data_IF_073766334535
#
_entry.id   IF_073766334535
#
_cell.length_a   1.000
_cell.length_b   1.000
_cell.length_c   1.000
_cell.angle_alpha   90.00
_cell.angle_beta   90.00
_cell.angle_gamma   90.00
#
_symmetry.space_group_name_H-M   'P 1'
#
loop_
_entity.id
_entity.type
_entity.pdbx_description
1 polymer ?
#
# COMPACT_ATOMS: atom_id res chain seq x y z
N UNK A 1 24.68 -0.34 -6.90
CA UNK A 1 23.46 -0.36 -8.19
C UNK A 1 21.69 -0.19 -7.46
N UNK A 2 21.43 -0.99 -6.33
CA UNK A 2 20.65 -1.00 -5.55
C UNK A 2 19.74 0.79 -5.41
N UNK A 3 20.59 1.22 -4.52
CA UNK A 3 20.28 2.84 -3.73
C UNK A 3 19.53 3.81 -5.21
N UNK A 4 20.58 3.27 -6.45
CA UNK A 4 20.16 4.03 -7.24
C UNK A 4 18.56 3.75 -8.83
N UNK A 5 18.22 2.35 -8.25
CA UNK A 5 17.10 2.26 -8.67
C UNK A 5 15.70 2.21 -7.86
N UNK A 6 15.80 2.53 -6.57
CA UNK A 6 15.06 2.53 -5.65
C UNK A 6 14.95 4.29 -5.52
N UNK A 7 15.68 5.20 -6.02
CA UNK A 7 15.61 6.60 -6.04
C UNK A 7 14.86 6.55 -7.15
N UNK A 8 15.04 6.18 -8.32
CA UNK A 8 14.50 6.04 -9.82
C UNK A 8 12.94 6.17 -9.48
N UNK A 9 12.82 4.51 -9.43
CA UNK A 9 11.21 4.16 -8.77
C UNK A 9 10.73 5.65 -7.84
N UNK A 10 11.17 5.29 -7.15
CA UNK A 10 10.60 6.72 -6.01
C UNK A 10 9.91 7.90 -6.98
N UNK A 11 10.66 8.38 -7.63
CA UNK A 11 11.24 9.49 -8.88
C UNK A 11 9.63 9.28 -9.77
N UNK A 12 9.61 8.55 -10.18
CA UNK A 12 8.24 7.71 -11.63
C UNK A 12 7.20 8.14 -10.47
N UNK A 13 7.48 7.34 -9.56
CA UNK A 13 6.25 7.27 -8.92
C UNK A 13 5.03 8.05 -8.55
N UNK A 14 6.87 10.19 -8.33
CA UNK A 14 6.17 11.35 -7.61
C UNK A 14 5.62 12.01 -8.86
N UNK A 15 5.90 11.22 -10.47
CA UNK A 15 6.09 12.02 -11.49
C UNK A 15 4.30 11.31 -11.72
N UNK A 16 3.90 10.45 -11.68
CA UNK A 16 2.51 9.73 -11.88
C UNK A 16 1.48 10.30 -10.95
N UNK A 17 1.85 10.33 -9.69
CA UNK A 17 0.78 11.36 -8.83
C UNK A 17 0.90 13.09 -9.06
N UNK A 18 1.76 13.32 -9.30
CA UNK A 18 2.20 14.77 -10.08
C UNK A 18 1.21 14.92 -11.40
N UNK A 19 1.43 14.18 -12.29
CA UNK A 19 0.24 13.30 -13.34
C UNK A 19 -0.86 13.69 -13.28
N UNK A 20 -1.71 12.89 -12.32
CA UNK A 20 -2.55 12.29 -11.74
C UNK A 20 -3.49 13.75 -11.14
N UNK A 21 -2.43 14.41 -10.15
CA UNK A 21 -3.22 15.59 -9.79
C UNK A 21 -3.14 16.99 -10.88
N UNK A 22 -2.26 17.06 -11.68
CA UNK A 22 -2.14 18.15 -11.87
C UNK A 22 -2.20 18.19 -13.58
N UNK A 23 -2.06 17.12 -14.44
CA UNK A 23 -2.03 16.83 -15.82
C UNK A 23 -0.81 17.47 -16.39
N UNK A 24 0.04 17.21 -15.85
CA UNK A 24 1.41 17.32 -16.70
C UNK A 24 2.87 16.93 -15.66
N UNK A 25 3.72 16.57 -16.09
CA UNK A 25 5.14 16.27 -15.60
C UNK A 25 6.15 17.05 -16.23
N UNK A 26 6.67 17.64 -15.06
CA UNK A 26 7.55 18.55 -14.78
C UNK A 26 9.09 18.24 -14.14
N UNK A 27 9.82 18.47 -14.75
CA UNK A 27 11.75 18.31 -14.13
C UNK A 27 11.83 19.32 -12.94
N UNK A 28 12.79 19.15 -12.60
CA UNK A 28 13.42 20.26 -11.28
C UNK A 28 14.05 21.57 -11.88
N UNK A 29 14.04 21.98 -13.18
CA UNK A 29 13.97 23.40 -13.31
C UNK A 29 12.36 24.01 -14.08
N UNK A 30 11.72 23.09 -13.98
CA UNK A 30 10.07 23.83 -14.12
C UNK A 30 9.64 23.17 -15.55
N UNK A 31 10.28 22.56 -16.33
CA UNK A 31 10.18 22.44 -17.80
C UNK A 31 9.44 21.23 -18.00
N UNK A 32 8.48 21.07 -19.03
CA UNK A 32 7.35 20.12 -19.14
C UNK A 32 8.61 19.16 -20.28
N UNK A 33 8.64 17.38 -19.22
CA UNK A 33 9.64 16.65 -19.58
C UNK A 33 8.81 14.98 -19.47
N UNK A 34 8.09 15.25 -20.61
CA UNK A 34 7.39 13.80 -20.90
C UNK A 34 8.50 12.99 -21.51
N UNK A 35 9.41 13.03 -21.82
CA UNK A 35 10.30 12.14 -22.30
C UNK A 35 11.20 11.37 -21.47
N UNK A 36 11.52 12.38 -20.35
CA UNK A 36 12.37 11.49 -19.29
C UNK A 36 11.59 10.76 -19.03
N UNK A 37 10.00 11.19 -18.47
CA UNK A 37 9.00 10.79 -18.12
C UNK A 37 8.77 9.02 -18.15
N UNK A 38 8.61 8.89 -19.69
CA UNK A 38 8.48 8.27 -20.65
C UNK A 38 9.29 6.95 -20.66
N UNK A 39 10.76 7.50 -20.54
CA UNK A 39 11.95 6.48 -20.33
C UNK A 39 11.79 6.03 -19.06
N UNK A 40 11.34 6.37 -17.73
CA UNK A 40 11.40 5.92 -16.46
C UNK A 40 10.42 5.11 -16.67
N UNK A 41 9.52 5.37 -16.80
CA UNK A 41 8.46 4.52 -16.78
C UNK A 41 8.34 3.23 -17.62
N UNK A 42 8.90 2.99 -18.97
CA UNK A 42 9.34 2.25 -19.83
C UNK A 42 10.24 1.54 -19.12
N UNK A 43 11.21 1.84 -18.36
CA UNK A 43 12.44 0.92 -17.65
C UNK A 43 11.50 0.22 -16.62
N UNK A 44 10.77 0.70 -15.76
CA UNK A 44 9.90 0.30 -14.66
C UNK A 44 9.24 -0.96 -14.71
N UNK A 45 8.32 -0.57 -16.22
CA UNK A 45 7.09 -1.31 -16.88
C UNK A 45 7.96 -2.66 -17.58
N UNK A 46 8.86 -2.83 -18.54
CA UNK A 46 9.79 -3.62 -18.24
C UNK A 46 10.49 -4.59 -17.51
N UNK A 47 11.00 -3.74 -16.38
CA UNK A 47 11.88 -4.68 -15.29
C UNK A 47 10.27 -5.27 -14.37
N UNK A 48 9.04 -4.96 -14.38
CA UNK A 48 8.10 -5.26 -13.37
C UNK A 48 8.12 -6.73 -14.36
N UNK A 49 7.88 -6.46 -15.67
CA UNK A 49 7.34 -7.86 -16.70
C UNK A 49 8.79 -8.80 -16.53
N UNK A 50 9.85 -8.02 -16.59
CA UNK A 50 11.11 -8.92 -17.02
C UNK A 50 10.99 -9.95 -15.80
N UNK A 51 10.58 -9.42 -14.06
CA UNK A 51 10.66 -10.04 -12.91
C UNK A 51 9.55 -10.97 -12.53
N UNK A 52 8.69 -10.70 -13.68
CA UNK A 52 6.97 -11.51 -13.30
C UNK A 52 7.37 -12.54 -14.70
N UNK A 53 7.91 -12.66 -15.42
CA UNK A 53 8.25 -13.44 -16.72
C UNK A 53 9.55 -14.53 -15.62
N UNK A 54 10.26 -13.82 -15.37
CA UNK A 54 11.04 -14.82 -14.12
C UNK A 54 10.36 -16.02 -13.42
N UNK A 55 10.15 -14.62 -12.52
CA UNK A 55 9.19 -15.17 -11.53
C UNK A 55 8.44 -16.35 -12.19
N UNK A 56 7.83 -16.34 -12.54
CA UNK A 56 6.67 -17.17 -13.79
C UNK A 56 7.61 -18.25 -14.20
N UNK A 57 8.65 -18.52 -15.03
CA UNK A 57 9.60 -19.36 -14.96
C UNK A 57 10.21 -20.08 -14.17
N UNK A 58 10.56 -19.34 -12.79
CA UNK A 58 11.17 -20.51 -11.71
C UNK A 58 9.63 -20.72 -11.21
N UNK A 59 8.76 -20.41 -11.13
CA UNK A 59 7.24 -21.17 -10.87
C UNK A 59 7.28 -22.13 -11.20
N UNK A 60 7.38 -22.32 -12.47
CA UNK A 60 6.89 -23.71 -13.93
C UNK A 60 7.71 -24.61 -14.01
N UNK A 61 9.26 -24.15 -13.55
CA UNK A 61 10.51 -24.93 -13.21
C UNK A 61 10.35 -25.89 -12.08
N UNK A 62 9.71 -24.77 -11.15
CA UNK A 62 9.23 -25.50 -10.08
C UNK A 62 8.39 -26.65 -9.60
N UNK A 63 7.77 -26.78 -10.63
CA UNK A 63 6.54 -27.80 -10.38
C UNK A 63 5.40 -27.28 -9.94
N UNK A 64 4.96 -26.35 -9.15
CA UNK A 64 4.00 -25.50 -8.84
C UNK A 64 2.88 -24.74 -9.19
N UNK A 65 1.88 -25.16 -9.37
CA UNK A 65 0.80 -24.85 -9.41
C UNK A 65 0.49 -23.24 -9.72
N UNK A 66 0.44 -22.87 -10.88
CA UNK A 66 -0.10 -21.01 -11.05
C UNK A 66 -1.32 -20.67 -10.46
N UNK A 67 -1.90 -21.66 -9.94
CA UNK A 67 -3.96 -21.46 -9.27
C UNK A 67 -3.19 -21.42 -7.85
N UNK A 68 -2.93 -22.51 -7.04
CA UNK A 68 -2.57 -22.58 -5.61
C UNK A 68 -1.18 -22.12 -4.83
N UNK A 69 -0.21 -22.76 -5.80
CA UNK A 69 1.25 -21.99 -5.41
C UNK A 69 1.71 -23.60 -4.97
N UNK A 70 0.74 -24.14 -4.87
CA UNK A 70 1.32 -25.92 -4.42
C UNK A 70 1.82 -27.21 -5.40
N UNK A 71 2.83 -27.87 -5.01
CA UNK A 71 3.24 -29.04 -5.94
C UNK A 71 1.92 -29.95 -5.65
N UNK A 72 0.79 -30.10 -6.75
CA UNK A 72 0.09 -31.15 -6.96
C UNK A 72 -0.06 -31.98 -8.36
N UNK A 73 -0.47 -33.41 -8.45
CA UNK A 73 -0.93 -33.82 -10.19
C UNK A 73 -2.08 -32.72 -10.97
N UNK A 74 -1.81 -32.89 -11.75
CA UNK A 74 -2.94 -31.84 -12.85
C UNK A 74 -4.14 -32.24 -12.17
N UNK A 75 -4.19 -33.89 -12.03
CA UNK A 75 -6.08 -34.29 -12.15
C UNK A 75 -6.56 -34.15 -11.28
N UNK A 76 -7.64 -33.85 -11.42
CA UNK A 76 -9.24 -33.36 -10.36
C UNK A 76 -8.70 -32.68 -9.29
N UNK A 77 -8.51 -31.73 -9.34
CA UNK A 77 -8.62 -30.64 -7.92
C UNK A 77 -10.00 -29.78 -7.82
N UNK A 78 -10.66 -29.75 -6.77
CA UNK A 78 -11.65 -28.90 -6.46
C UNK A 78 -11.20 -27.76 -5.87
N UNK A 79 -11.75 -26.42 -6.57
CA UNK A 79 -11.75 -25.31 -5.67
C UNK A 79 -11.89 -25.33 -4.30
N UNK A 80 -11.03 -24.97 -3.24
CA UNK A 80 -11.30 -24.76 -1.97
C UNK A 80 -11.67 -22.95 -1.70
N UNK A 81 -12.00 -22.53 -1.51
CA UNK A 81 -11.73 -20.92 -0.57
C UNK A 81 -11.68 -21.31 0.67
N UNK A 82 -10.87 -20.57 1.19
CA UNK A 82 -10.78 -20.31 3.03
C UNK A 82 -11.99 -19.51 3.41
N UNK A 83 -12.38 -20.22 4.62
CA UNK A 83 -13.25 -19.37 5.17
C UNK A 83 -13.00 -17.58 5.42
N UNK A 84 -13.92 -17.13 5.72
CA UNK A 84 -13.47 -15.37 6.06
C UNK A 84 -12.73 -15.37 7.35
N UNK A 85 -11.71 -15.07 7.45
CA UNK A 85 -11.42 -14.97 8.67
C UNK A 85 -10.53 -13.56 8.98
N UNK A 86 -10.28 -13.09 10.33
CA UNK A 86 -9.88 -11.96 10.46
C UNK A 86 -8.56 -12.42 10.46
N UNK A 87 -7.27 -11.06 10.79
CA UNK A 87 -5.98 -11.33 9.97
C UNK A 87 -5.50 -11.70 11.88
N UNK A 88 -4.39 -12.25 12.27
CA UNK A 88 -3.41 -12.50 13.09
C UNK A 88 -3.26 -11.93 13.78
N UNK A 89 -3.48 -11.89 15.06
CA UNK A 89 -3.11 -10.71 16.17
C UNK A 89 -2.12 -9.77 15.93
N UNK A 90 -1.07 -10.43 15.59
CA UNK A 90 0.23 -9.62 15.36
C UNK A 90 -0.19 -8.15 14.10
N UNK A 91 -0.41 -9.02 12.59
CA UNK A 91 -1.06 -8.38 11.65
C UNK A 91 -1.71 -7.09 11.90
N UNK A 92 -2.90 -7.43 12.92
CA UNK A 92 -4.09 -6.76 13.75
C UNK A 92 -3.10 -5.32 14.26
N UNK A 93 -2.13 -6.14 15.33
CA UNK A 93 -1.57 -4.69 15.74
C UNK A 93 -0.50 -3.74 14.75
N UNK A 94 0.15 -4.45 13.88
CA UNK A 94 0.70 -3.58 13.24
C UNK A 94 0.09 -2.35 12.29
N UNK A 95 -1.20 -3.33 11.36
CA UNK A 95 -2.29 -2.33 10.86
C UNK A 95 -2.84 -0.97 11.88
N UNK A 96 -3.09 -1.60 13.28
CA UNK A 96 -4.14 -0.79 14.25
C UNK A 96 -2.97 0.34 14.42
N UNK A 97 -1.80 0.21 14.75
CA UNK A 97 -0.06 1.06 14.94
C UNK A 97 -0.35 1.85 13.59
N UNK A 98 -0.02 1.38 12.38
CA UNK A 98 -0.27 2.22 10.91
C UNK A 98 -1.14 3.03 11.29
N UNK A 99 -2.18 2.69 11.45
CA UNK A 99 -3.31 3.70 11.23
C UNK A 99 -3.24 5.24 12.59
N UNK A 100 -2.42 4.84 13.53
CA UNK A 100 -2.29 5.62 14.72
C UNK A 100 -0.76 6.47 14.27
N UNK A 101 -0.23 5.94 13.20
CA UNK A 101 1.16 6.46 12.76
C UNK A 101 0.83 8.38 12.45
N UNK A 102 -0.69 8.50 11.76
CA UNK A 102 -1.15 9.80 11.57
C UNK A 102 -1.26 10.80 12.75
N UNK A 103 -0.96 10.15 13.80
CA UNK A 103 -1.41 11.32 14.52
C UNK A 103 0.19 12.15 15.30
N UNK A 104 1.28 11.74 15.26
CA UNK A 104 2.05 12.90 15.28
C UNK A 104 2.24 14.44 14.27
N UNK A 105 1.24 13.73 13.09
CA UNK A 105 1.33 15.11 12.01
C UNK A 105 0.55 15.42 12.03
N UNK A 106 -0.71 14.82 12.26
CA UNK A 106 -2.18 15.34 12.89
C UNK A 106 -1.85 16.22 13.79
N UNK A 107 -1.49 15.74 15.16
CA UNK A 107 -1.04 16.87 16.01
C UNK A 107 -0.36 18.31 15.96
N UNK A 108 0.74 17.98 15.24
CA UNK A 108 1.49 19.11 14.95
C UNK A 108 1.04 20.01 13.96
N UNK A 109 -0.22 19.90 13.03
CA UNK A 109 -0.80 20.69 12.01
C UNK A 109 -1.83 21.26 13.29
N UNK A 110 -2.16 20.74 14.27
CA UNK A 110 -3.34 21.25 14.93
C UNK A 110 -2.50 22.16 16.11
N UNK A 111 -1.04 22.10 16.71
CA UNK A 111 -0.70 22.86 17.36
C UNK A 111 -0.15 24.20 16.66
N UNK A 112 -0.26 24.10 14.86
CA UNK A 112 0.25 25.01 14.11
C UNK A 112 -0.68 26.15 13.73
N UNK A 113 -2.04 25.53 13.61
CA UNK A 113 -3.10 25.80 13.58
C UNK A 113 -3.59 26.71 14.66
N UNK A 114 -3.28 25.73 15.85
CA UNK A 114 -3.61 27.20 17.13
C UNK A 114 -2.46 28.26 17.32
N UNK A 115 -1.32 28.52 16.56
CA UNK A 115 -0.33 29.61 16.68
C UNK A 115 0.36 29.49 17.58
N UNK A 116 0.97 28.06 17.81
CA UNK A 116 2.40 27.80 18.07
C UNK A 116 3.29 28.24 17.73
N UNK A 117 4.20 29.18 18.28
CA UNK A 117 5.52 29.14 17.48
C UNK A 117 6.65 28.39 17.10
N UNK A 118 7.13 28.19 16.10
CA UNK A 118 8.16 27.40 15.69
C UNK A 118 7.54 26.14 15.08
N UNK A 119 6.24 25.57 14.96
CA UNK A 119 5.80 24.58 14.34
C UNK A 119 5.61 25.06 12.77
N UNK A 120 5.16 25.99 12.45
CA UNK A 120 4.61 26.58 11.37
C UNK A 120 5.22 28.06 11.09
N UNK A 121 6.54 28.24 10.86
CA UNK A 121 6.86 29.77 10.67
C UNK A 121 6.06 30.78 9.72
N UNK A 122 5.15 30.52 8.74
CA UNK A 122 4.50 31.58 8.30
C UNK A 122 2.65 31.37 8.79
N UNK A 123 2.70 30.55 9.39
CA UNK A 123 1.40 30.53 10.41
C UNK A 123 0.52 29.42 9.81
N UNK A 124 0.63 28.32 9.78
CA UNK A 124 -0.84 27.32 9.37
C UNK A 124 -2.28 27.70 9.27
N UNK A 125 -3.06 28.47 8.20
CA UNK A 125 -4.45 28.40 8.56
C UNK A 125 -4.97 27.65 7.51
N UNK A 126 -5.54 26.45 7.96
CA UNK A 126 -6.04 25.09 6.94
C UNK A 126 -7.63 25.81 6.61
N UNK A 127 -7.39 25.65 5.12
CA UNK A 127 -8.81 25.79 4.53
C UNK A 127 -9.86 24.77 4.95
N UNK A 128 -10.97 25.16 4.65
CA UNK A 128 -12.01 24.17 4.72
C UNK A 128 -11.64 22.91 4.28
N UNK A 129 -11.32 23.02 3.25
CA UNK A 129 -11.36 22.37 1.78
C UNK A 129 -9.93 21.16 2.02
N UNK A 130 -8.66 21.97 3.22
CA UNK A 130 -7.94 21.10 3.30
C UNK A 130 -8.04 20.06 4.47
N UNK A 131 -9.04 20.80 5.45
CA UNK A 131 -9.11 20.06 6.40
C UNK A 131 -9.99 18.85 5.84
N UNK A 132 -11.32 18.94 5.14
CA UNK A 132 -11.89 17.97 4.72
C UNK A 132 -10.89 16.92 3.26
N UNK A 133 -10.45 17.32 2.95
CA UNK A 133 -9.46 16.37 1.89
C UNK A 133 -8.39 15.83 2.81
N UNK A 134 -8.23 16.51 3.76
CA UNK A 134 -7.15 15.34 4.68
C UNK A 134 -8.02 14.76 5.70
N UNK A 135 -9.18 14.89 5.84
CA UNK A 135 -10.08 13.61 6.86
C UNK A 135 -10.88 12.76 6.13
N UNK A 136 -10.56 13.32 4.95
CA UNK A 136 -11.09 12.07 3.77
C UNK A 136 -9.93 11.00 3.29
N UNK A 137 -9.06 12.02 2.73
CA UNK A 137 -7.96 10.44 2.76
C UNK A 137 -7.03 9.93 3.67
N UNK A 138 -7.23 10.26 4.87
CA UNK A 138 -6.84 9.53 6.14
C UNK A 138 -7.90 8.28 6.78
N UNK A 139 -9.20 9.22 6.45
CA UNK A 139 -10.16 7.87 6.30
C UNK A 139 -10.37 6.77 5.50
N UNK A 140 -9.99 7.07 4.16
CA UNK A 140 -9.96 6.29 3.32
C UNK A 140 -8.68 5.27 3.76
N UNK A 141 -7.29 5.99 3.94
CA UNK A 141 -6.57 4.94 4.18
C UNK A 141 -6.63 4.13 4.97
N UNK A 142 -7.35 4.55 6.32
CA UNK A 142 -7.53 4.36 7.73
C UNK A 142 -8.52 2.78 7.20
N UNK A 143 -9.84 3.43 6.19
CA UNK A 143 -10.63 1.85 5.69
C UNK A 143 -10.11 1.11 4.98
N UNK A 144 -9.25 1.44 4.29
CA UNK A 144 -8.72 0.62 3.30
C UNK A 144 -7.77 -0.63 3.85
N UNK A 145 -6.79 -0.08 5.01
CA UNK A 145 -6.11 -0.42 5.71
C UNK A 145 -6.41 -1.77 6.65
N UNK A 146 -7.69 -1.05 7.19
CA UNK A 146 -8.39 -2.51 8.02
C UNK A 146 -9.35 -2.90 7.48
N UNK A 147 -9.78 -2.90 5.95
CA UNK A 147 -9.93 -3.82 5.05
C UNK A 147 -9.25 -5.17 5.13
N UNK A 148 -8.26 -4.49 4.54
CA UNK A 148 -7.16 -5.48 4.52
C UNK A 148 -7.13 -7.03 5.71
N UNK A 149 -7.41 -6.19 7.29
CA UNK A 149 -7.12 -7.12 8.29
C UNK A 149 -8.43 -7.38 8.84
N UNK A 150 -9.17 -7.08 8.48
CA UNK A 150 -11.33 -7.55 8.78
C UNK A 150 -11.71 -8.44 8.31
N UNK A 151 -12.58 -9.27 8.76
CA UNK A 151 -13.67 -10.35 7.48
C UNK A 151 -14.49 -9.37 6.77
N UNK A 152 -14.97 -7.86 7.08
CA UNK A 152 -15.56 -7.17 6.21
C UNK A 152 -14.58 -6.83 4.50
N UNK A 153 -13.23 -7.24 4.75
CA UNK A 153 -12.37 -7.09 3.70
C UNK A 153 -12.44 -8.02 2.70
N UNK A 154 -12.98 -9.33 3.21
CA UNK A 154 -13.08 -10.45 2.43
C UNK A 154 -14.77 -10.75 2.05
N UNK A 155 -15.74 -10.28 2.80
CA UNK A 155 -17.74 -10.45 2.46
C UNK A 155 -18.09 -8.98 2.42
N UNK A 156 -18.12 -8.90 1.82
CA UNK A 156 -19.60 -7.64 2.07
C UNK A 156 -20.06 -7.61 3.38
N UNK A 157 -20.21 -6.45 3.88
CA UNK A 157 -21.23 -6.31 5.43
C UNK A 157 -22.71 -6.00 4.84
N UNK A 158 -23.40 -6.02 6.23
CA UNK A 158 -24.73 -6.51 5.90
C UNK A 158 -25.23 -5.01 5.67
N UNK A 159 -24.95 -3.82 6.31
CA UNK A 159 -24.72 -2.64 5.62
C UNK A 159 -25.14 -2.41 3.71
N UNK A 160 -23.71 -3.04 3.27
CA UNK A 160 -23.80 -3.29 2.14
C UNK A 160 -25.15 -3.90 1.17
N UNK A 161 -26.71 -3.62 1.34
CA UNK A 161 -27.88 -3.84 1.25
C UNK A 161 -27.96 -4.87 0.00
N UNK A 162 -27.26 -3.95 -0.69
CA UNK A 162 -27.23 -4.78 -2.37
C UNK A 162 -26.45 -6.00 -2.48
N UNK A 163 -24.93 -5.97 -2.28
CA UNK A 163 -23.62 -7.00 -2.37
C UNK A 163 -23.30 -7.85 -0.87
N UNK A 164 -24.18 -7.32 0.61
CA UNK A 164 -24.42 -8.63 1.56
C UNK A 164 -24.03 -10.02 1.35
N UNK A 165 -22.89 -10.27 2.16
CA UNK A 165 -23.04 -12.33 1.53
C UNK A 165 -22.11 -12.72 0.73
N UNK A 166 -21.77 -11.35 -0.75
CA UNK A 166 -20.70 -12.00 -1.55
C UNK A 166 -19.59 -11.81 -1.00
N UNK A 167 -18.71 -12.61 -1.76
CA UNK A 167 -17.36 -12.55 -1.88
C UNK A 167 -16.39 -11.44 -2.32
N UNK A 168 -15.60 -10.64 -1.73
CA UNK A 168 -15.26 -9.58 -2.05
C UNK A 168 -14.12 -9.75 -3.34
N UNK A 169 -14.17 -9.46 -4.36
CA UNK A 169 -12.97 -9.67 -5.87
C UNK A 169 -11.61 -9.62 -5.08
N UNK A 170 -10.99 -10.69 -4.79
CA UNK A 170 -9.06 -10.25 -4.43
C UNK A 170 -8.54 -8.83 -4.61
N UNK A 171 -8.48 -8.63 -6.18
CA UNK A 171 -7.71 -7.66 -6.62
C UNK A 171 -8.58 -6.37 -6.67
N UNK A 172 -10.14 -6.00 -5.60
CA UNK A 172 -10.15 -4.22 -5.45
C UNK A 172 -9.61 -4.28 -4.20
N UNK A 173 -9.36 -4.68 -3.30
CA UNK A 173 -8.48 -3.84 -2.22
C UNK A 173 -6.73 -4.00 -2.73
N UNK A 174 -6.39 -5.26 -3.70
CA UNK A 174 -4.80 -5.50 -3.60
C UNK A 174 -4.63 -4.49 -4.18
N UNK A 175 -5.02 -4.27 -5.77
CA UNK A 175 -4.65 -3.41 -6.71
C UNK A 175 -4.26 -2.02 -6.33
N UNK A 176 -5.00 -0.90 -5.66
CA UNK A 176 -4.56 -0.02 -4.82
C UNK A 176 -3.49 -0.05 -4.09
N UNK A 177 -2.99 -1.19 -3.45
CA UNK A 177 -2.68 -1.18 -1.98
C UNK A 177 -1.11 -1.80 -2.41
N UNK A 178 -1.17 -2.48 -3.86
CA UNK A 178 0.67 -2.68 -4.56
C UNK A 178 0.67 -1.23 -5.40
N UNK A 179 0.02 -0.39 -5.35
CA UNK A 179 0.26 0.41 -6.13
C UNK A 179 0.75 2.01 -5.07
N UNK A 180 -0.13 1.85 -3.83
CA UNK A 180 0.23 2.84 -2.60
C UNK A 180 1.40 2.37 -1.70
N UNK A 181 1.06 1.38 -1.59
CA UNK A 181 2.15 0.85 -0.48
C UNK A 181 3.56 0.90 -0.42
N UNK A 182 4.63 0.38 -1.77
CA UNK A 182 5.90 0.60 -2.13
C UNK A 182 5.97 2.01 -2.22
N UNK A 183 5.09 2.90 -2.77
CA UNK A 183 5.63 4.42 -2.79
C UNK A 183 5.58 4.95 -1.74
N UNK A 184 4.73 4.98 -0.13
CA UNK A 184 4.60 5.37 0.99
C UNK A 184 5.59 4.98 1.38
N UNK A 185 5.98 3.61 1.50
CA UNK A 185 7.11 3.04 2.46
C UNK A 185 8.64 2.87 1.68
N UNK A 186 8.93 3.25 0.84
CA UNK A 186 10.13 3.68 0.06
C UNK A 186 10.05 5.34 0.49
N UNK A 187 9.23 5.96 0.14
CA UNK A 187 9.24 7.63 0.29
C UNK A 187 9.26 8.36 1.68
N UNK A 188 8.67 7.05 2.49
CA UNK A 188 8.76 7.70 4.12
C UNK A 188 10.09 7.44 4.72
N UNK A 189 10.44 5.97 4.36
CA UNK A 189 11.93 5.48 5.18
C UNK A 189 12.94 6.38 4.24
N UNK A 190 12.56 6.42 2.93
CA UNK A 190 14.22 7.46 2.26
C UNK A 190 13.71 8.92 2.84
N UNK A 191 12.83 9.57 3.01
CA UNK A 191 12.88 10.81 3.57
C UNK A 191 12.70 10.82 5.11
N UNK A 192 13.00 10.02 6.11
CA UNK A 192 12.91 9.34 7.26
C UNK A 192 14.38 9.30 7.63
N UNK A 193 14.85 8.36 7.11
CA UNK A 193 16.87 8.81 6.68
C UNK A 193 17.43 9.99 6.39
N UNK A 194 16.84 10.51 5.58
CA UNK A 194 17.48 11.71 5.01
C UNK A 194 17.54 12.75 6.75
N UNK A 195 16.33 12.53 6.80
CA UNK A 195 15.56 13.69 7.92
C UNK A 195 16.88 13.64 9.16
N UNK A 196 17.00 12.22 9.62
CA UNK A 196 18.44 11.50 10.89
C UNK A 196 19.59 11.75 10.29
N UNK A 197 19.65 12.13 8.45
CA UNK A 197 21.35 12.77 8.66
C UNK A 197 21.48 14.22 8.52
N UNK A 198 20.02 14.96 8.53
CA UNK A 198 20.53 16.00 8.24
C UNK A 198 19.91 17.02 9.89
N UNK A 199 19.61 16.35 10.72
CA UNK A 199 19.58 16.68 12.27
C UNK A 199 18.32 17.22 12.23
N UNK A 200 17.06 17.23 11.05
CA UNK A 200 16.17 17.17 11.12
C UNK A 200 14.86 16.15 12.47
N UNK A 201 14.64 16.65 13.22
CA UNK A 201 14.15 15.98 14.55
C UNK A 201 12.79 15.41 14.04
N UNK A 202 12.89 14.00 14.25
CA UNK A 202 11.40 12.91 14.22
C UNK A 202 10.20 13.41 14.35
N UNK A 203 10.19 14.19 15.52
CA UNK A 203 9.19 15.46 15.64
C UNK A 203 8.78 16.81 14.84
N UNK A 204 9.67 17.63 13.73
CA UNK A 204 9.41 17.91 13.07
C UNK A 204 8.18 17.88 12.48
N UNK A 205 7.27 18.50 11.44
CA UNK A 205 6.39 18.26 10.17
C UNK A 205 7.20 17.27 9.60
N UNK A 206 8.26 17.73 8.67
CA UNK A 206 8.70 17.18 7.65
C UNK A 206 8.60 15.17 8.52
N UNK A 207 9.35 15.27 9.72
CA UNK A 207 9.85 14.25 10.18
C UNK A 207 8.74 13.39 10.27
N UNK A 208 7.46 13.89 11.15
CA UNK A 208 6.28 13.26 11.27
C UNK A 208 5.54 12.71 10.10
N UNK A 209 5.59 13.79 9.21
CA UNK A 209 5.15 13.09 8.06
C UNK A 209 6.06 12.38 7.30
N UNK A 210 7.10 12.36 7.58
CA UNK A 210 7.79 10.38 6.71
C UNK A 210 7.93 9.34 7.72
N UNK A 211 7.28 9.32 9.01
CA UNK A 211 7.30 8.70 9.76
C UNK A 211 5.88 8.21 9.51
N UNK A 212 4.75 9.07 9.17
CA UNK A 212 3.59 8.58 8.92
C UNK A 212 3.55 7.61 7.42
N UNK A 213 4.08 8.38 6.84
CA UNK A 213 4.07 7.85 5.38
C UNK A 213 4.61 6.50 5.39
N UNK A 214 6.04 6.23 6.07
CA UNK A 214 6.80 5.11 6.12
C UNK A 214 6.03 3.78 7.03
N UNK A 215 5.62 4.32 8.11
CA UNK A 215 4.46 3.46 9.06
C UNK A 215 3.80 3.04 8.39
N UNK A 216 2.72 3.54 7.98
CA UNK A 216 1.80 3.20 6.78
C UNK A 216 1.96 2.09 5.61
N UNK A 217 2.90 2.70 4.95
CA UNK A 217 3.04 1.92 3.58
C UNK A 217 3.61 0.40 4.64
N UNK A 218 4.68 0.41 4.98
CA UNK A 218 4.90 -0.80 5.59
C UNK A 218 3.65 -1.32 6.35
N UNK A 219 3.26 -0.85 6.87
CA UNK A 219 1.60 -1.39 7.80
C UNK A 219 0.78 -2.23 6.21
N UNK A 220 0.88 -1.26 5.30
CA UNK A 220 -0.34 -1.55 4.27
C UNK A 220 0.51 -3.18 3.41
N UNK A 221 1.45 -3.42 3.16
CA UNK A 221 2.64 -4.16 2.84
C UNK A 221 2.19 -5.41 3.24
N UNK A 222 2.55 -5.49 4.40
CA UNK A 222 2.30 -6.35 5.53
C UNK A 222 1.05 -7.04 5.48
N UNK A 223 -0.43 -5.74 5.75
CA UNK A 223 -1.31 -6.40 5.58
C UNK A 223 -1.90 -7.04 4.32
N UNK A 224 -1.33 -6.82 3.17
CA UNK A 224 -1.46 -6.67 1.81
C UNK A 224 -0.91 -8.40 1.81
N UNK A 225 0.21 -8.66 2.36
CA UNK A 225 0.74 -10.16 2.14
C UNK A 225 -0.07 -10.80 2.76
N UNK A 226 -0.41 -10.38 4.04
CA UNK A 226 -0.91 -11.49 4.65
C UNK A 226 -2.39 -11.57 4.21
N UNK A 227 -2.93 -10.48 3.50
CA UNK A 227 -4.41 -10.38 2.94
C UNK A 227 -4.47 -11.54 1.63
N UNK A 228 -3.09 -11.45 0.98
CA UNK A 228 -2.81 -12.37 0.07
C UNK A 228 -3.18 -13.95 0.20
N UNK A 229 -2.06 -14.24 1.40
CA UNK A 229 -1.85 -15.07 1.79
C UNK A 229 -3.65 -15.98 2.21
N UNK A 230 -4.46 -15.34 3.32
CA UNK A 230 -5.60 -15.46 3.51
C UNK A 230 -6.46 -15.68 2.37
N UNK A 231 -6.78 -15.20 1.37
CA UNK A 231 -7.33 -14.88 0.57
C UNK A 231 -6.72 -16.15 -1.18
N UNK A 232 -5.83 -16.27 -0.65
CA UNK A 232 -5.16 -17.78 -2.08
C UNK A 232 -6.40 -18.95 -1.75
N UNK A 233 -7.00 -19.49 -3.13
CA UNK A 233 -7.38 -20.41 -3.23
C UNK A 233 -6.91 -21.96 -2.91
N UNK A 234 -6.71 -22.54 -2.51
CA UNK A 234 -6.24 -23.86 -2.62
C UNK A 234 -6.75 -25.30 -3.46
N UNK A 235 -5.90 -26.09 -3.67
CA UNK A 235 -6.44 -27.20 -4.99
C UNK A 235 -6.64 -28.17 -3.66
N UNK A 236 -7.99 -28.89 -3.78
CA UNK A 236 -8.28 -29.87 -2.93
C UNK A 236 -8.11 -31.24 -3.57
N UNK A 237 -8.02 -32.36 -3.74
CA UNK A 237 -7.95 -33.19 -4.48
C UNK A 237 -9.13 -33.96 -4.20
N UNK A 238 -10.16 -34.57 -5.14
CA UNK A 238 -11.36 -34.90 -5.10
C UNK A 238 -11.65 -36.10 -4.51
N UNK A 239 -10.22 -36.86 -4.21
CA UNK A 239 -10.26 -37.51 -2.90
C UNK A 239 -10.27 -38.07 -1.77
N UNK A 240 -10.25 -36.34 -1.31
CA UNK A 240 -10.25 -36.21 0.40
C UNK A 240 -11.73 -36.09 0.98
N UNK A 241 -11.90 -36.99 1.91
CA UNK A 241 -13.21 -35.99 2.47
C UNK A 241 -12.98 -34.56 3.23
N UNK A 242 -13.98 -33.83 2.63
CA UNK A 242 -14.20 -32.30 3.15
C UNK A 242 -13.23 -32.12 4.33
N UNK A 243 -12.09 -31.19 4.06
CA UNK A 243 -11.62 -30.93 5.92
C UNK A 243 -12.68 -30.09 7.06
N UNK A 244 -12.64 -30.94 8.04
CA UNK A 244 -13.60 -30.03 9.12
C UNK A 244 -13.23 -28.86 9.13
N UNK A 245 -13.96 -28.11 9.36
CA UNK A 245 -14.13 -26.67 9.71
C UNK A 245 -13.40 -26.29 11.50
#
# INVERSE_FOLDING_TARGET
MAALSLISSCWVLLSIIELALTGTVRDRDGNSDWLAFGERLALAVVGALFLATALSWQRRGAGVCARCGSAHSARSSARWYPTPSAAPPRVRRIAYAGCGVFGPYLFLHALGAAGVAGIEPNGFRPTWQAVAGGVIGIGLAVFLLLGLVQTWGMVFPRWTLWLSGRRVPRFLPLAPVWLIAPTLALYGTGSLVYAFFTEYGVLSLGGAASVAFAGYGWALAIAAVSYQVRTRPSCVRLADPAPTA
#
